data_IF_019518010497
#
_entry.id   IF_019518010497
#
_cell.length_a   1.000
_cell.length_b   1.000
_cell.length_c   1.000
_cell.angle_alpha   90.00
_cell.angle_beta   90.00
_cell.angle_gamma   90.00
#
_symmetry.space_group_name_H-M   'P 1'
#
loop_
_entity.id
_entity.type
_entity.pdbx_description
1 polymer ?
#
# COMPACT_ATOMS: atom_id res chain seq x y z
N UNK A 1 -9.39 -1.67 -22.74
CA UNK A 1 -9.26 -2.87 -23.10
C UNK A 1 -9.91 -4.12 -23.85
N UNK A 2 -9.85 -5.00 -23.89
CA UNK A 2 -10.75 -6.06 -24.50
C UNK A 2 -10.74 -7.03 -23.70
N UNK A 3 -11.55 -7.81 -22.37
CA UNK A 3 -10.99 -8.61 -21.86
C UNK A 3 -11.94 -10.02 -22.42
N UNK A 4 -11.66 -10.96 -22.18
CA UNK A 4 -12.48 -12.36 -23.05
C UNK A 4 -13.25 -12.46 -21.82
N UNK A 5 -13.11 -12.18 -21.10
CA UNK A 5 -14.34 -12.53 -19.32
C UNK A 5 -15.44 -11.49 -20.07
N UNK A 6 -15.37 -10.79 -20.29
CA UNK A 6 -16.73 -9.39 -20.46
C UNK A 6 -17.20 -10.53 -21.89
N UNK A 7 -16.61 -10.28 -22.79
CA UNK A 7 -17.00 -11.51 -24.11
C UNK A 7 -18.00 -12.91 -24.10
N UNK A 8 -17.33 -13.96 -23.13
CA UNK A 8 -18.00 -14.83 -22.35
C UNK A 8 -19.19 -14.60 -21.90
N UNK A 9 -18.85 -13.43 -20.71
CA UNK A 9 -20.44 -13.41 -19.93
C UNK A 9 -21.08 -12.09 -20.22
N UNK A 10 -22.28 -11.92 -20.01
CA UNK A 10 -22.87 -10.87 -20.22
C UNK A 10 -22.83 -10.04 -18.90
N UNK A 11 -22.85 -8.74 -19.06
CA UNK A 11 -22.76 -7.91 -18.00
C UNK A 11 -23.58 -8.33 -16.58
N UNK A 12 -24.58 -8.17 -16.89
CA UNK A 12 -25.96 -8.74 -15.62
C UNK A 12 -25.36 -9.85 -14.82
N UNK A 13 -25.15 -10.94 -15.00
CA UNK A 13 -24.51 -12.18 -14.92
C UNK A 13 -23.12 -11.59 -13.88
N UNK A 14 -22.45 -10.79 -14.67
CA UNK A 14 -21.01 -10.80 -13.87
C UNK A 14 -21.00 -10.02 -12.29
N UNK A 15 -22.32 -8.68 -12.81
CA UNK A 15 -22.50 -7.86 -11.44
C UNK A 15 -23.54 -8.93 -10.44
N UNK A 16 -24.29 -9.51 -10.97
CA UNK A 16 -24.72 -10.67 -9.85
C UNK A 16 -24.16 -11.44 -9.09
N UNK A 17 -22.98 -11.72 -9.99
CA UNK A 17 -21.76 -12.72 -9.10
C UNK A 17 -21.17 -11.74 -8.64
N UNK A 18 -20.58 -10.73 -8.58
CA UNK A 18 -19.32 -9.94 -8.08
C UNK A 18 -20.21 -9.87 -6.74
N UNK A 19 -21.50 -9.47 -6.90
CA UNK A 19 -22.15 -8.78 -5.62
C UNK A 19 -23.04 -9.56 -4.47
N UNK A 20 -22.87 -10.96 -5.11
CA UNK A 20 -23.07 -12.38 -4.38
C UNK A 20 -21.65 -12.47 -3.54
N UNK A 21 -20.84 -12.86 -4.24
CA UNK A 21 -19.59 -13.02 -4.00
C UNK A 21 -18.57 -11.96 -2.49
N UNK A 22 -18.92 -10.58 -2.71
CA UNK A 22 -18.54 -9.76 -1.99
C UNK A 22 -19.26 -10.11 -0.66
N UNK A 23 -20.74 -10.38 -1.00
CA UNK A 23 -21.44 -10.06 0.40
C UNK A 23 -21.62 -11.44 1.08
N UNK A 24 -20.58 -12.62 0.20
CA UNK A 24 -20.16 -13.95 1.13
C UNK A 24 -18.92 -13.90 1.21
N UNK A 25 -18.01 -12.81 0.76
CA UNK A 25 -16.42 -12.65 1.38
C UNK A 25 -15.98 -11.41 1.16
N UNK A 26 -16.58 -10.46 2.50
CA UNK A 26 -16.59 -9.22 2.51
C UNK A 26 -14.98 -8.79 2.71
N UNK A 27 -14.19 -9.64 3.28
CA UNK A 27 -12.47 -8.89 2.86
C UNK A 27 -12.11 -9.85 1.78
N UNK A 28 -12.77 -9.89 0.94
CA UNK A 28 -12.07 -10.73 -0.56
C UNK A 28 -12.41 -9.62 -1.68
N UNK A 29 -11.27 -9.30 -1.87
CA UNK A 29 -11.50 -8.86 -3.72
C UNK A 29 -11.55 -10.20 -4.58
N UNK A 30 -12.24 -9.56 -5.69
CA UNK A 30 -12.95 -10.77 -6.73
C UNK A 30 -12.26 -9.92 -7.88
N UNK A 31 -11.04 -11.03 -8.72
CA UNK A 31 -10.29 -10.28 -9.52
C UNK A 31 -10.49 -11.34 -10.96
N UNK A 32 -10.17 -10.94 -11.98
CA UNK A 32 -10.21 -11.73 -13.38
C UNK A 32 -8.83 -10.93 -13.52
N UNK A 33 -8.04 -11.77 -14.00
CA UNK A 33 -6.19 -12.07 -14.38
C UNK A 33 -6.42 -12.61 -15.31
N UNK A 34 -5.77 -11.92 -16.69
CA UNK A 34 -5.94 -12.32 -17.84
C UNK A 34 -4.47 -11.71 -18.60
N UNK A 35 -4.33 -12.92 -19.89
CA UNK A 35 -2.96 -12.94 -20.16
C UNK A 35 -3.00 -11.75 -21.31
N UNK A 36 -1.95 -10.48 -21.56
CA UNK A 36 -2.13 -9.54 -22.41
C UNK A 36 -1.74 -10.53 -24.08
N UNK A 37 -2.76 -10.02 -24.90
CA UNK A 37 -2.61 -11.06 -26.18
C UNK A 37 -1.04 -10.89 -27.04
N UNK A 38 -0.14 -10.14 -26.68
CA UNK A 38 0.90 -10.25 -27.44
C UNK A 38 1.92 -10.71 -26.43
N UNK A 39 1.81 -11.25 -25.55
CA UNK A 39 3.17 -11.60 -24.69
C UNK A 39 3.39 -12.87 -24.87
N UNK A 40 4.78 -13.47 -24.73
CA UNK A 40 5.21 -14.55 -24.66
C UNK A 40 5.28 -15.48 -22.89
N UNK A 41 4.34 -14.86 -22.53
CA UNK A 41 4.06 -15.65 -21.12
C UNK A 41 3.20 -16.99 -21.34
N UNK A 42 3.27 -17.78 -20.23
CA UNK A 42 2.61 -18.89 -20.38
C UNK A 42 1.16 -18.05 -19.87
N UNK A 43 0.22 -18.76 -20.33
CA UNK A 43 -0.96 -18.64 -19.98
C UNK A 43 -1.51 -19.31 -18.82
N UNK A 44 -2.28 -18.40 -17.56
CA UNK A 44 -3.06 -18.92 -16.16
C UNK A 44 -3.73 -19.77 -16.47
N UNK A 45 -3.68 -20.53 -15.48
CA UNK A 45 -4.55 -21.72 -15.52
C UNK A 45 -6.38 -21.39 -15.19
N UNK A 46 -6.11 -20.53 -14.02
CA UNK A 46 -7.46 -19.74 -13.51
C UNK A 46 -7.55 -18.29 -13.91
N UNK A 47 -8.62 -18.22 -14.41
CA UNK A 47 -8.69 -16.12 -14.45
C UNK A 47 -9.32 -15.81 -13.34
N UNK A 48 -9.89 -16.58 -12.58
CA UNK A 48 -10.56 -16.37 -11.00
C UNK A 48 -10.51 -16.13 -10.29
N UNK A 49 -10.16 -15.19 -9.51
CA UNK A 49 -8.93 -15.32 -8.06
C UNK A 49 -10.10 -14.45 -7.30
N UNK A 50 -9.94 -14.83 -5.84
CA UNK A 50 -10.62 -14.02 -4.38
C UNK A 50 -9.42 -13.97 -3.67
N UNK A 51 -8.96 -12.63 -3.80
CA UNK A 51 -7.70 -12.08 -3.29
C UNK A 51 -8.25 -11.17 -1.89
N UNK A 52 -7.06 -11.44 -0.56
CA UNK A 52 -7.64 -10.56 0.47
C UNK A 52 -7.42 -9.11 0.40
N UNK A 53 -8.27 -8.37 0.83
CA UNK A 53 -7.80 -7.10 0.43
C UNK A 53 -6.56 -6.18 1.03
N UNK A 54 -5.64 -7.51 2.13
CA UNK A 54 -4.54 -6.61 2.52
C UNK A 54 -3.41 -7.14 2.03
N UNK A 55 -3.31 -7.77 0.77
CA UNK A 55 -2.13 -7.86 -0.06
C UNK A 55 -2.04 -7.00 -0.75
N UNK A 56 -0.49 -6.86 -0.55
CA UNK A 56 0.01 -5.77 -1.87
C UNK A 56 -0.03 -6.37 -2.81
N UNK A 57 0.64 -5.53 -4.07
CA UNK A 57 0.01 -5.79 -5.59
C UNK A 57 1.34 -6.55 -5.86
N UNK A 58 2.48 -6.11 -5.24
CA UNK A 58 3.75 -7.02 -5.28
C UNK A 58 3.33 -8.36 -4.88
N UNK A 59 3.02 -9.05 -3.44
CA UNK A 59 2.69 -10.25 -2.92
C UNK A 59 1.64 -11.01 -4.91
N UNK A 60 0.79 -9.75 -4.69
CA UNK A 60 -0.21 -10.59 -5.65
C UNK A 60 0.55 -10.92 -7.01
N UNK A 61 1.57 -10.20 -7.67
CA UNK A 61 2.06 -10.54 -8.59
C UNK A 61 3.03 -11.84 -8.46
N UNK A 62 3.88 -12.01 -7.68
CA UNK A 62 4.09 -13.05 -6.78
C UNK A 62 3.18 -14.65 -6.84
N UNK A 63 2.19 -14.30 -6.39
CA UNK A 63 1.00 -15.22 -6.39
C UNK A 63 1.27 -15.76 -8.33
N UNK A 64 0.82 -14.84 -8.99
CA UNK A 64 0.92 -14.84 -10.36
C UNK A 64 1.73 -15.93 -10.73
N UNK A 65 3.27 -15.47 -10.66
CA UNK A 65 4.78 -15.70 -11.08
C UNK A 65 4.47 -17.28 -11.12
N UNK A 66 4.19 -17.77 -9.45
CA UNK A 66 4.35 -18.79 -9.41
C UNK A 66 3.01 -19.80 -10.00
N UNK A 67 2.08 -19.54 -10.49
CA UNK A 67 0.93 -19.76 -10.68
C UNK A 67 1.58 -20.60 -12.31
N UNK A 68 2.48 -19.56 -12.87
CA UNK A 68 2.40 -19.70 -14.56
C UNK A 68 4.16 -20.19 -14.34
N UNK A 69 4.32 -20.64 -13.73
CA UNK A 69 5.81 -21.12 -13.28
C UNK A 69 7.01 -20.25 -14.50
N UNK A 70 6.32 -19.01 -13.95
CA UNK A 70 7.74 -17.75 -15.02
C UNK A 70 8.79 -17.53 -14.31
N UNK A 71 10.61 -18.10 -14.73
CA UNK A 71 11.50 -17.97 -14.29
C UNK A 71 11.84 -16.35 -12.71
N UNK A 72 12.52 -16.60 -12.45
CA UNK A 72 12.89 -15.38 -11.78
C UNK A 72 13.28 -14.19 -12.10
N UNK A 73 13.87 -14.64 -13.31
CA UNK A 73 15.03 -13.98 -14.09
C UNK A 73 13.49 -13.17 -15.44
N UNK A 74 12.94 -13.39 -15.35
CA UNK A 74 12.17 -13.22 -16.92
C UNK A 74 10.65 -11.94 -15.53
N UNK A 75 10.98 -10.72 -16.51
CA UNK A 75 10.24 -9.67 -15.92
C UNK A 75 8.82 -10.23 -16.01
N UNK A 76 7.37 -9.86 -15.24
CA UNK A 76 6.21 -9.73 -15.42
C UNK A 76 5.86 -8.31 -14.89
N UNK A 77 4.95 -7.84 -16.24
CA UNK A 77 3.91 -5.93 -15.34
C UNK A 77 2.81 -6.79 -15.78
N UNK A 78 2.20 -5.82 -14.50
CA UNK A 78 0.16 -6.34 -14.19
C UNK A 78 -0.17 -5.12 -14.54
N UNK A 79 -0.93 -5.63 -15.06
CA UNK A 79 -1.98 -3.59 -15.81
C UNK A 79 -3.67 -4.05 -15.01
N UNK A 80 -3.93 -2.66 -14.54
CA UNK A 80 -5.05 -2.43 -13.98
C UNK A 80 -5.45 -1.00 -14.54
N UNK A 81 -6.72 -1.10 -15.55
CA UNK A 81 -6.89 -0.29 -16.40
C UNK A 81 -6.38 0.82 -16.89
N UNK A 82 -5.08 -0.02 -17.64
CA UNK A 82 -3.67 0.30 -18.34
C UNK A 82 -2.89 1.05 -17.78
N UNK A 83 -2.83 0.90 -16.43
CA UNK A 83 -2.18 1.42 -15.52
C UNK A 83 -1.31 0.13 -14.55
N UNK A 84 -0.07 0.93 -14.05
CA UNK A 84 0.63 -0.12 -13.59
C UNK A 84 0.52 0.27 -12.48
N UNK A 85 -0.22 -0.72 -11.31
CA UNK A 85 -0.36 -0.40 -9.92
C UNK A 85 0.91 -0.43 -9.50
N UNK A 86 1.23 0.39 -8.20
CA UNK A 86 2.70 0.41 -7.41
C UNK A 86 2.79 -0.86 -6.46
N UNK A 87 3.83 -1.52 -6.41
CA UNK A 87 4.08 -2.59 -6.01
C UNK A 87 3.82 -2.98 -4.47
N UNK A 88 3.41 -1.59 -3.71
CA UNK A 88 3.58 -1.76 -2.51
C UNK A 88 2.39 -1.15 -2.08
N UNK A 89 1.52 -0.56 -2.83
CA UNK A 89 0.00 -0.38 -2.55
C UNK A 89 -0.59 -1.52 -2.67
N UNK A 90 -1.74 -1.22 -1.39
CA UNK A 90 -2.40 -2.60 -1.28
C UNK A 90 -3.71 -2.56 -2.39
N UNK A 91 -3.91 -3.85 -2.30
CA UNK A 91 -5.21 -4.28 -3.57
C UNK A 91 -6.75 -3.88 -3.30
N UNK A 92 -6.75 -3.79 -2.18
CA UNK A 92 -8.04 -2.90 -1.72
C UNK A 92 -7.94 -1.04 -1.94
N UNK A 93 -6.93 -0.51 -2.04
CA UNK A 93 -6.82 0.89 -2.79
C UNK A 93 -7.21 0.53 -3.81
N UNK A 94 -6.28 -0.27 -4.71
CA UNK A 94 -6.50 -0.33 -5.92
C UNK A 94 -8.13 -0.75 -6.79
N UNK A 95 -8.49 -1.78 -6.18
CA UNK A 95 -9.93 -1.59 -6.08
C UNK A 95 -10.82 -1.11 -5.97
N UNK A 96 -10.91 -0.41 -5.81
CA UNK A 96 -11.91 1.07 -4.87
C UNK A 96 -11.54 1.74 -6.00
N UNK A 97 -10.30 2.40 -6.66
CA UNK A 97 -10.06 3.19 -7.29
C UNK A 97 -10.37 2.95 -8.76
N UNK A 98 -10.16 1.37 -9.13
CA UNK A 98 -9.85 0.92 -10.61
C UNK A 98 -10.74 -0.21 -10.77
N UNK A 99 -11.68 -0.69 -9.66
CA UNK A 99 -12.81 -1.79 -10.14
C UNK A 99 -13.77 -1.56 -11.28
N UNK A 100 -14.47 -2.33 -11.76
CA UNK A 100 -15.07 -1.99 -13.28
C UNK A 100 -16.52 -1.76 -12.71
N UNK A 101 -17.58 -1.30 -13.39
CA UNK A 101 -18.87 -1.14 -13.02
C UNK A 101 -19.68 -3.00 -12.60
N UNK A 102 -19.78 -3.91 -13.17
CA UNK A 102 -19.36 -5.21 -12.82
C UNK A 102 -18.96 -5.51 -11.46
N UNK A 103 -18.55 -4.91 -10.55
CA UNK A 103 -17.60 -5.23 -9.50
C UNK A 103 -16.58 -6.16 -9.48
N UNK A 104 -15.63 -6.40 -10.71
CA UNK A 104 -14.50 -6.91 -10.61
C UNK A 104 -13.39 -6.19 -10.50
N UNK A 105 -12.43 -7.04 -10.40
CA UNK A 105 -10.99 -6.22 -10.69
C UNK A 105 -10.47 -6.57 -11.68
N UNK A 106 -10.27 -6.37 -13.45
CA UNK A 106 -9.37 -6.63 -14.65
C UNK A 106 -7.90 -6.31 -14.07
N UNK A 107 -7.14 -7.52 -14.63
CA UNK A 107 -5.78 -7.30 -14.07
C UNK A 107 -5.24 -7.29 -15.22
N UNK A 108 -4.60 -7.32 -16.21
CA UNK A 108 -3.58 -8.20 -17.55
C UNK A 108 -2.40 -8.32 -17.15
N UNK A 109 -1.40 -9.80 -17.08
CA UNK A 109 0.11 -9.17 -17.12
C UNK A 109 0.41 -9.55 -18.49
N UNK A 110 1.95 -9.20 -18.70
CA UNK A 110 2.91 -8.96 -19.78
C UNK A 110 4.04 -9.27 -19.52
N UNK A 111 4.80 -9.75 -20.20
CA UNK A 111 6.53 -9.78 -20.40
C UNK A 111 6.70 -8.24 -20.46
N UNK A 112 6.54 -7.45 -20.88
CA UNK A 112 6.64 -5.74 -21.68
C UNK A 112 5.84 -5.04 -20.56
N UNK A 113 6.50 -3.61 -20.41
CA UNK A 113 6.44 -2.49 -19.97
C UNK A 113 4.93 -1.58 -21.01
N UNK A 114 5.47 -1.79 -22.07
CA UNK A 114 4.73 -1.34 -22.42
C UNK A 114 3.49 -1.90 -23.27
N UNK A 115 2.19 -1.52 -22.86
CA UNK A 115 1.09 -1.82 -23.78
C UNK A 115 0.85 -0.36 -24.80
N UNK A 116 1.35 -0.64 -25.88
CA UNK A 116 1.39 0.73 -26.83
C UNK A 116 2.21 0.40 -28.14
N UNK A 117 2.22 -0.65 -29.40
CA UNK A 117 2.62 -0.98 -30.29
C UNK A 117 1.40 -1.08 -31.06
N UNK A 118 0.09 -0.06 -31.68
CA UNK A 118 -0.92 0.28 -32.70
C UNK A 118 -1.50 1.23 -32.32
N UNK A 119 -1.22 2.37 -32.52
CA UNK A 119 -2.42 3.46 -32.94
C UNK A 119 -3.40 3.97 -31.82
N UNK A 120 -2.58 4.48 -30.48
CA UNK A 120 -3.09 5.34 -29.83
C UNK A 120 -1.56 5.66 -28.39
N UNK A 121 -0.86 6.40 -28.47
CA UNK A 121 -0.36 6.84 -27.08
C UNK A 121 -0.73 7.07 -26.16
N UNK A 122 -0.97 5.60 -24.98
CA UNK A 122 -0.99 5.62 -24.19
C UNK A 122 0.54 5.34 -23.56
N UNK A 123 0.86 6.21 -23.34
CA UNK A 123 2.42 6.21 -22.05
C UNK A 123 2.50 5.57 -21.06
N UNK A 124 3.05 4.32 -20.81
CA UNK A 124 2.77 3.77 -19.39
C UNK A 124 2.88 5.00 -18.39
N UNK A 125 2.46 4.31 -17.45
CA UNK A 125 2.19 5.82 -16.12
C UNK A 125 3.32 5.18 -15.21
N UNK A 126 3.98 4.33 -15.45
CA UNK A 126 5.20 4.36 -14.59
C UNK A 126 6.22 5.91 -14.75
N UNK A 127 5.73 6.43 -13.86
CA UNK A 127 6.40 7.52 -12.63
C UNK A 127 5.69 8.43 -12.02
N UNK A 128 5.11 7.67 -10.92
CA UNK A 128 4.44 8.70 -9.99
C UNK A 128 5.31 8.88 -8.96
N UNK A 129 6.34 8.41 -8.37
CA UNK A 129 6.61 9.27 -7.04
C UNK A 129 6.20 10.64 -7.48
N UNK A 130 5.37 10.55 -6.11
CA UNK A 130 4.96 12.36 -5.63
C UNK A 130 6.31 13.34 -6.08
N UNK A 131 5.54 14.24 -7.40
CA UNK A 131 6.67 15.32 -7.73
C UNK A 131 5.97 16.29 -8.65
N UNK A 132 5.25 15.75 -9.35
CA UNK A 132 5.16 16.35 -10.83
C UNK A 132 3.45 16.42 -11.05
N UNK A 133 2.26 17.24 -10.28
CA UNK A 133 1.49 17.85 -10.83
C UNK A 133 1.48 19.43 -11.73
N UNK A 134 2.95 19.71 -11.76
CA UNK A 134 3.12 20.78 -12.79
C UNK A 134 3.48 20.58 -14.07
N UNK A 135 3.74 19.27 -14.69
CA UNK A 135 4.90 19.85 -16.22
C UNK A 135 3.66 19.10 -16.94
N UNK A 136 2.21 18.30 -16.64
CA UNK A 136 1.49 18.29 -18.12
C UNK A 136 0.55 19.22 -18.52
N UNK A 137 0.59 19.78 -17.54
CA UNK A 137 -0.47 21.46 -17.78
C UNK A 137 0.34 22.12 -18.64
N UNK A 138 1.82 22.60 -18.30
CA UNK A 138 3.10 23.25 -18.85
C UNK A 138 3.05 22.93 -20.18
N UNK A 139 3.77 21.69 -20.49
CA UNK A 139 3.90 21.12 -21.79
C UNK A 139 2.62 21.44 -23.12
N UNK A 140 1.19 20.97 -22.60
CA UNK A 140 0.09 20.61 -23.80
C UNK A 140 -0.09 22.74 -23.37
N UNK A 141 0.28 23.58 -22.69
CA UNK A 141 0.16 24.89 -23.47
C UNK A 141 1.53 25.04 -23.83
N UNK A 142 2.45 24.37 -23.83
CA UNK A 142 3.39 24.79 -24.86
C UNK A 142 3.53 24.36 -26.38
N UNK A 143 2.88 22.90 -25.91
CA UNK A 143 2.55 22.59 -27.50
C UNK A 143 1.33 23.24 -28.31
N UNK A 144 0.06 23.88 -27.23
CA UNK A 144 -0.81 24.73 -28.08
C UNK A 144 -0.33 26.11 -28.03
N UNK A 145 0.69 26.60 -27.60
CA UNK A 145 1.54 28.02 -27.95
C UNK A 145 2.60 28.02 -29.52
N UNK A 146 3.05 26.77 -29.22
CA UNK A 146 3.71 26.53 -30.78
C UNK A 146 3.20 26.48 -31.79
N UNK A 147 1.55 26.25 -31.62
CA UNK A 147 0.52 25.61 -32.83
C UNK A 147 0.59 27.31 -33.51
N UNK A 148 -0.06 28.01 -32.13
CA UNK A 148 -0.60 29.64 -32.29
C UNK A 148 0.16 30.33 -33.34
N UNK A 149 1.99 30.00 -32.44
CA UNK A 149 3.02 30.69 -33.43
C UNK A 149 3.14 30.20 -34.69
N UNK A 150 2.92 29.19 -34.90
CA UNK A 150 3.15 28.89 -36.43
C UNK A 150 1.91 29.46 -37.67
N UNK A 151 0.89 30.05 -36.96
CA UNK A 151 -0.21 30.50 -37.51
C UNK A 151 0.35 31.45 -38.63
N UNK A 152 0.48 31.43 -40.11
CA UNK A 152 0.54 32.53 -41.18
C UNK A 152 -0.29 33.74 -40.83
N UNK A 153 -1.17 33.95 -40.61
CA UNK A 153 -2.40 35.03 -40.12
C UNK A 153 -1.51 36.10 -39.26
N UNK A 154 -0.80 35.31 -38.57
CA UNK A 154 -0.61 36.42 -37.10
C UNK A 154 0.74 37.38 -37.48
N UNK A 155 0.79 38.84 -37.31
CA UNK A 155 1.08 39.98 -37.43
C UNK A 155 2.02 39.90 -36.66
N UNK A 156 3.65 40.32 -37.34
CA UNK A 156 5.02 40.03 -36.44
C UNK A 156 4.84 40.67 -35.31
N UNK A 157 4.49 41.92 -34.98
CA UNK A 157 4.41 42.52 -33.55
C UNK A 157 3.72 41.59 -32.77
N UNK A 158 2.60 41.23 -32.89
CA UNK A 158 1.96 40.14 -32.03
C UNK A 158 2.77 39.49 -31.45
N UNK A 159 3.37 38.25 -32.48
CA UNK A 159 3.99 37.08 -32.41
C UNK A 159 5.33 37.59 -31.50
N UNK A 160 5.62 38.88 -31.26
CA UNK A 160 7.17 39.35 -31.02
C UNK A 160 6.92 39.21 -29.18
N UNK A 161 5.44 40.11 -28.37
CA UNK A 161 4.99 40.58 -27.94
C UNK A 161 4.78 38.87 -27.43
N UNK A 162 3.78 38.06 -27.71
CA UNK A 162 3.60 36.69 -27.28
C UNK A 162 4.77 35.60 -27.41
N UNK A 163 5.79 35.95 -27.64
CA UNK A 163 7.42 35.13 -27.39
C UNK A 163 7.78 36.07 -26.00
N UNK A 164 8.07 37.39 -26.03
CA UNK A 164 8.62 37.60 -24.67
C UNK A 164 8.12 37.27 -23.30
N UNK A 165 6.40 37.52 -23.59
CA UNK A 165 5.86 37.14 -22.55
C UNK A 165 5.78 35.65 -22.07
N UNK A 166 6.26 34.61 -22.83
CA UNK A 166 5.97 33.07 -22.96
C UNK A 166 7.49 33.06 -21.86
N UNK A 167 8.20 33.95 -22.64
CA UNK A 167 9.97 33.93 -22.10
C UNK A 167 9.38 34.18 -20.00
N UNK A 168 8.99 35.25 -19.90
CA UNK A 168 8.77 35.78 -18.60
C UNK A 168 7.81 34.79 -17.96
N UNK A 169 6.72 34.56 -18.31
CA UNK A 169 6.23 33.07 -17.89
C UNK A 169 6.50 31.75 -17.22
N UNK A 170 7.60 31.87 -18.53
CA UNK A 170 8.67 30.22 -18.06
C UNK A 170 9.97 30.34 -17.06
N UNK A 171 10.16 31.41 -16.77
CA UNK A 171 11.63 32.30 -16.52
C UNK A 171 10.57 32.10 -14.44
N UNK A 172 9.40 32.86 -14.82
CA UNK A 172 8.87 32.75 -13.02
C UNK A 172 8.06 31.51 -12.86
N UNK A 173 8.21 30.27 -13.36
CA UNK A 173 7.80 29.29 -13.38
C UNK A 173 9.21 27.89 -12.72
N UNK A 174 10.04 28.36 -13.58
CA UNK A 174 11.52 27.86 -13.16
C UNK A 174 11.65 28.21 -11.79
N UNK A 175 11.80 29.37 -11.06
CA UNK A 175 12.07 30.11 -10.27
C UNK A 175 11.03 29.33 -9.14
N UNK A 176 10.02 29.46 -9.30
CA UNK A 176 8.64 28.78 -8.09
C UNK A 176 9.10 27.35 -8.22
N UNK A 177 9.48 26.33 -8.90
CA UNK A 177 9.64 25.12 -8.92
C UNK A 177 10.68 25.09 -7.96
N UNK A 178 11.86 25.89 -8.55
CA UNK A 178 13.39 25.59 -7.82
C UNK A 178 13.15 26.28 -6.07
N UNK A 179 12.58 26.98 -5.71
CA UNK A 179 12.27 27.18 -4.12
C UNK A 179 11.00 25.78 -3.66
N UNK A 180 10.00 25.43 -4.76
CA UNK A 180 8.96 23.71 -4.06
C UNK A 180 10.22 23.13 -3.78
N UNK A 181 11.29 22.65 -4.60
CA UNK A 181 12.18 21.88 -4.21
C UNK A 181 13.01 21.85 -3.07
N UNK A 182 13.07 22.90 -2.80
CA UNK A 182 13.75 23.76 -1.84
C UNK A 182 13.22 23.22 -0.12
N UNK A 183 11.50 23.74 -0.78
CA UNK A 183 10.84 22.79 0.73
C UNK A 183 10.56 21.81 0.73
N UNK A 184 10.84 21.23 -0.33
CA UNK A 184 10.38 19.67 -0.28
C UNK A 184 11.89 19.22 0.35
N UNK A 185 12.97 19.31 -0.06
CA UNK A 185 14.10 18.95 0.92
C UNK A 185 14.20 19.32 2.33
N UNK A 186 14.06 20.51 2.92
CA UNK A 186 13.25 21.03 4.08
C UNK A 186 12.19 20.05 4.89
N UNK A 187 11.45 19.67 4.26
CA UNK A 187 10.48 18.69 4.62
C UNK A 187 11.29 17.50 5.47
N UNK A 188 12.08 16.51 4.12
CA UNK A 188 12.61 15.46 3.98
C UNK A 188 13.93 14.87 5.18
N UNK A 189 14.54 16.61 5.79
CA UNK A 189 15.27 16.49 7.11
C UNK A 189 14.68 16.85 8.11
N UNK A 190 13.10 17.37 8.22
CA UNK A 190 12.24 17.65 8.87
C UNK A 190 11.44 15.98 9.09
N UNK A 191 11.46 15.09 8.38
CA UNK A 191 10.55 14.40 8.65
C UNK A 191 11.74 12.94 8.87
N UNK A 192 13.23 13.12 8.76
CA UNK A 192 13.93 12.56 9.30
C UNK A 192 14.83 12.87 10.56
N UNK A 193 14.76 13.80 11.01
CA UNK A 193 14.60 14.83 12.36
C UNK A 193 13.17 13.97 13.60
N UNK A 194 12.13 14.04 12.61
CA UNK A 194 10.92 13.35 14.14
C UNK A 194 11.65 11.83 14.22
N UNK A 195 11.54 10.93 12.86
CA UNK A 195 12.16 9.69 12.92
C UNK A 195 13.34 9.34 14.19
N UNK A 196 14.14 10.24 14.20
CA UNK A 196 14.88 9.95 14.96
C UNK A 196 14.75 10.67 16.85
N UNK A 197 13.91 11.48 16.66
CA UNK A 197 13.24 11.82 17.77
C UNK A 197 12.13 10.52 18.75
N UNK A 198 11.22 10.47 17.57
CA UNK A 198 10.32 8.57 17.73
C UNK A 198 11.57 7.39 18.65
N UNK A 199 12.31 7.17 17.75
CA UNK A 199 13.29 5.98 18.11
C UNK A 199 13.77 6.67 19.70
N UNK A 200 14.14 7.75 19.89
CA UNK A 200 15.03 8.05 21.07
C UNK A 200 13.34 8.12 22.19
N UNK A 201 12.11 8.19 21.84
CA UNK A 201 11.24 8.31 22.80
C UNK A 201 11.14 6.53 23.01
N UNK A 202 11.24 5.53 22.07
CA UNK A 202 10.87 4.39 22.07
C UNK A 202 11.95 3.70 23.15
N UNK A 203 13.44 4.11 23.04
CA UNK A 203 14.25 3.73 23.89
C UNK A 203 14.44 3.99 25.21
N UNK A 204 13.81 4.97 25.69
CA UNK A 204 13.52 5.86 26.70
C UNK A 204 11.79 5.23 27.51
N UNK A 205 11.21 4.40 26.70
CA UNK A 205 9.87 3.81 26.94
C UNK A 205 10.39 2.48 27.76
N UNK A 206 11.22 1.83 26.79
CA UNK A 206 11.89 0.43 26.71
C UNK A 206 12.83 0.35 28.46
N UNK A 207 13.78 1.57 28.39
CA UNK A 207 14.20 1.52 29.60
C UNK A 207 13.08 2.02 30.90
N UNK A 208 12.44 2.96 30.45
CA UNK A 208 10.80 2.79 31.92
C UNK A 208 10.58 1.52 32.24
N UNK A 209 10.16 0.88 31.47
CA UNK A 209 9.59 -0.47 31.79
C UNK A 209 11.05 -1.21 31.88
N UNK A 210 11.96 -1.49 32.01
CA UNK A 210 12.95 -2.21 32.35
C UNK A 210 12.85 -1.64 34.16
N UNK A 211 12.94 -0.76 34.09
CA UNK A 211 13.50 -0.13 35.19
C UNK A 211 11.83 -0.51 36.60
N UNK A 212 10.73 -0.28 35.60
CA UNK A 212 9.22 -0.70 36.57
C UNK A 212 9.19 -2.18 36.87
N UNK A 213 9.65 -2.68 35.37
CA UNK A 213 9.85 -4.88 35.87
C UNK A 213 11.17 -4.78 37.02
N UNK A 214 12.41 -4.10 37.06
CA UNK A 214 13.12 -4.36 38.31
C UNK A 214 12.95 -4.19 39.37
N UNK A 215 11.89 -2.81 39.74
CA UNK A 215 11.12 -2.31 40.96
C UNK A 215 10.21 -3.26 41.59
N UNK A 216 9.12 -3.68 40.67
CA UNK A 216 8.46 -4.87 40.94
C UNK A 216 9.62 -5.93 40.93
N UNK A 217 10.11 -6.84 40.53
CA UNK A 217 11.10 -7.62 41.31
C UNK A 217 12.00 -7.64 42.65
N UNK A 218 12.35 -6.03 43.22
CA UNK A 218 12.68 -5.98 44.43
C UNK A 218 11.63 -6.10 45.26
N UNK A 219 10.27 -5.33 45.04
CA UNK A 219 9.35 -5.19 45.56
C UNK A 219 8.77 -7.11 45.57
N UNK A 220 9.37 -8.17 45.03
CA UNK A 220 8.72 -9.30 45.63
C UNK A 220 9.82 -10.28 46.13
N UNK A 221 10.79 -10.57 46.83
CA UNK A 221 11.75 -10.54 47.45
C UNK A 221 11.80 -10.20 48.84
N UNK A 222 12.03 -11.34 49.79
CA UNK A 222 11.51 -12.62 50.22
C UNK A 222 10.52 -11.81 52.29
N UNK A 223 8.92 -11.42 52.03
CA UNK A 223 8.31 -10.96 53.15
C UNK A 223 7.72 -12.26 53.26
N UNK A 224 7.30 -13.09 52.22
CA UNK A 224 6.14 -14.46 52.24
C UNK A 224 6.96 -15.40 52.64
N UNK A 225 7.97 -15.53 53.59
CA UNK A 225 8.67 -17.10 54.03
C UNK A 225 8.83 -16.89 55.63
N UNK A 226 8.05 -15.85 56.22
CA UNK A 226 8.34 -16.37 58.04
C UNK A 226 6.64 -16.48 58.56
N UNK A 227 5.77 -17.37 58.15
CA UNK A 227 4.62 -17.41 58.60
C UNK A 227 3.86 -18.60 58.19
N UNK A 228 4.61 -19.83 59.15
CA UNK A 228 4.30 -21.04 58.64
C UNK A 228 4.98 -22.00 59.77
N UNK A 229 5.23 -21.70 60.70
CA UNK A 229 5.05 -22.16 61.71
C UNK A 229 4.07 -22.18 62.84
N UNK A 230 3.19 -22.96 62.73
CA UNK A 230 2.14 -23.62 63.87
C UNK A 230 2.67 -23.28 65.10
N UNK A 231 1.83 -22.29 66.30
CA UNK A 231 1.93 -22.43 67.55
C UNK A 231 1.77 -23.88 67.76
N UNK A 232 2.32 -24.11 69.07
CA UNK A 232 1.59 -25.39 69.83
C UNK A 232 0.71 -25.66 70.27
N UNK A 233 -0.51 -26.30 70.02
CA UNK A 233 -1.80 -26.89 70.67
C UNK A 233 -2.29 -26.80 71.99
N UNK A 234 -2.51 -25.94 72.77
CA UNK A 234 -2.87 -26.67 73.76
C UNK A 234 -4.35 -27.15 73.90
N UNK A 235 -4.29 -28.41 74.07
CA UNK A 235 -5.15 -29.29 74.56
C UNK A 235 -5.58 -29.53 76.00
N UNK A 236 -6.57 -28.82 76.72
CA UNK A 236 -7.00 -28.71 77.92
C UNK A 236 -7.98 -29.67 77.46
N UNK A 237 -8.03 -30.87 77.90
CA UNK A 237 -9.54 -31.35 78.03
C UNK A 237 -9.50 -32.39 79.51
N UNK A 238 -10.32 -32.08 80.44
CA UNK A 238 -10.96 -32.37 81.58
C UNK A 238 -11.62 -34.11 81.41
N UNK A 239 -10.81 -35.09 81.87
CA UNK A 239 -11.39 -36.16 82.24
C UNK A 239 -11.50 -36.61 83.41
N UNK A 240 -12.25 -36.12 84.22
CA UNK A 240 -12.94 -36.45 85.81
C UNK A 240 -12.61 -38.40 85.79
N UNK A 241 -11.51 -38.52 87.09
CA UNK A 241 -11.85 -39.98 87.90
C UNK A 241 -11.99 -40.92 87.17
N UNK A 242 -11.38 -41.85 87.52
CA UNK A 242 -11.31 -43.00 88.84
C UNK A 242 -10.66 -44.37 88.46
N UNK A 243 -10.53 -44.71 89.98
CA UNK A 243 -9.38 -45.68 90.27
C UNK A 243 -7.94 -46.08 90.46
N UNK A 244 -7.57 -45.45 92.00
CA UNK A 244 -7.74 -46.47 92.85
C UNK A 244 -6.36 -46.94 92.82
N UNK A 245 -5.10 -46.89 94.37
CA UNK A 245 -4.81 -47.32 95.10
C UNK A 245 -4.42 -48.86 94.83
N UNK A 246 -3.36 -48.82 94.72
CA UNK A 246 -2.18 -50.20 95.32
C UNK A 246 -0.79 -50.10 94.81
N UNK A 247 0.29 -50.20 95.36
CA UNK A 247 0.06 -50.83 96.85
C UNK A 247 2.05 -49.81 97.12
#
# INVERSE_FOLDING_TARGET
>A
MRSRFKDEHPFEKRKLEAERIRQKYPDRIPCIVEKAEKSDIATIDKKKYLVPSDLTVGQFVYVIRKRIKLSPEKAIFIFVNNVLPPSSSLLSQVYNEHKDEDGFLYVVYSSENTFGHDGESLRPYYQRQSNDIGHNACDEIRIQVARILAFPSLTAPKRTTLQVNMKTIQTSLDTLNTSLSQRENEKNKLDEAIMEIEQAYEKIADSSIQLLSFAQNLAISPITRAESRTPPQYILSDKNLSNTLRS
#
